data_IF_441365059564
#
_entry.id   IF_441365059564
#
_cell.length_a   1.000
_cell.length_b   1.000
_cell.length_c   1.000
_cell.angle_alpha   90.00
_cell.angle_beta   90.00
_cell.angle_gamma   90.00
#
_symmetry.space_group_name_H-M   'P 1'
#
loop_
_entity.id
_entity.type
_entity.pdbx_description
1 polymer ?
#
# COMPACT_ATOMS: atom_id res chain seq x y z
N UNK A 1 -24.27 19.87 -15.53
CA UNK A 1 -24.06 19.07 -14.17
C UNK A 1 -24.75 17.81 -14.34
N UNK A 2 -24.11 16.92 -14.67
CA UNK A 2 -24.74 15.36 -14.97
C UNK A 2 -24.70 14.77 -14.27
N UNK A 3 -25.74 14.52 -13.52
CA UNK A 3 -26.35 13.75 -11.87
C UNK A 3 -25.77 12.23 -12.41
N UNK A 4 -25.10 11.71 -11.59
CA UNK A 4 -24.81 10.13 -11.86
C UNK A 4 -25.90 9.09 -11.33
N UNK A 5 -26.33 8.60 -12.23
CA UNK A 5 -27.51 7.67 -12.11
C UNK A 5 -27.21 6.69 -11.07
N UNK A 6 -28.12 7.19 -9.81
CA UNK A 6 -28.40 6.25 -8.53
C UNK A 6 -27.55 5.59 -8.97
N UNK A 7 -28.07 3.94 -9.99
CA UNK A 7 -27.99 2.46 -10.48
C UNK A 7 -26.63 2.27 -10.78
N UNK A 8 -25.94 3.92 -11.12
CA UNK A 8 -24.06 3.69 -11.17
C UNK A 8 -23.23 3.68 -10.10
N UNK A 9 -24.07 4.48 -8.97
CA UNK A 9 -23.45 4.75 -8.07
C UNK A 9 -22.67 3.80 -6.97
N UNK A 10 -23.84 2.41 -7.13
CA UNK A 10 -23.95 1.13 -5.86
C UNK A 10 -22.61 0.56 -6.73
N UNK A 11 -22.30 0.86 -7.94
CA UNK A 11 -21.35 -0.36 -8.88
C UNK A 11 -20.12 0.14 -8.97
N UNK A 12 -20.20 1.28 -9.13
CA UNK A 12 -18.43 2.15 -9.19
C UNK A 12 -17.98 1.76 -8.33
N UNK A 13 -16.47 1.64 -8.29
CA UNK A 13 -15.48 1.43 -7.41
C UNK A 13 -14.60 2.51 -7.02
N UNK A 14 -14.92 3.54 -7.43
CA UNK A 14 -14.83 4.96 -6.84
C UNK A 14 -14.98 6.14 -8.15
N UNK A 15 -15.85 6.74 -7.44
CA UNK A 15 -16.70 8.17 -7.56
C UNK A 15 -15.16 9.90 -7.63
N UNK A 16 -14.97 10.10 -8.52
CA UNK A 16 -13.75 11.09 -8.86
C UNK A 16 -14.93 12.15 -8.98
N UNK A 17 -14.87 13.49 -8.74
CA UNK A 17 -15.43 14.77 -9.06
C UNK A 17 -14.87 15.33 -9.49
N UNK A 18 -15.10 16.12 -11.00
CA UNK A 18 -14.26 17.03 -11.68
C UNK A 18 -14.92 18.47 -11.61
N UNK A 19 -16.18 18.44 -10.47
CA UNK A 19 -16.45 19.80 -10.68
C UNK A 19 -17.09 20.39 -9.18
N UNK A 20 -16.49 19.66 -8.33
CA UNK A 20 -16.48 20.37 -6.53
C UNK A 20 -17.29 18.87 -6.24
N UNK A 21 -17.27 18.67 -4.51
CA UNK A 21 -17.88 17.96 -3.65
C UNK A 21 -19.71 17.87 -4.00
N UNK A 22 -20.08 16.43 -4.10
CA UNK A 22 -21.22 15.81 -3.81
C UNK A 22 -21.19 14.81 -3.03
N UNK A 23 -22.69 14.66 -2.56
CA UNK A 23 -22.48 13.39 -1.34
C UNK A 23 -22.54 12.21 -2.23
N UNK A 24 -21.34 11.13 -1.91
CA UNK A 24 -21.33 10.01 -2.85
C UNK A 24 -19.97 9.85 -3.39
N UNK A 25 -19.37 11.35 -3.60
CA UNK A 25 -17.58 11.45 -3.99
C UNK A 25 -17.11 11.02 -3.23
N UNK A 26 -15.48 10.26 -3.46
CA UNK A 26 -14.80 9.32 -2.83
C UNK A 26 -13.30 10.25 -3.11
N UNK A 27 -13.61 11.32 -3.67
CA UNK A 27 -12.30 12.58 -4.12
C UNK A 27 -13.07 13.40 -4.99
N UNK A 28 -12.57 14.62 -4.87
CA UNK A 28 -12.73 16.17 -5.29
C UNK A 28 -11.56 15.99 -6.17
N UNK A 29 -11.81 16.36 -7.51
CA UNK A 29 -10.54 17.24 -8.47
C UNK A 29 -11.51 18.23 -9.22
N UNK A 30 -10.94 19.45 -8.97
CA UNK A 30 -11.40 20.59 -9.62
C UNK A 30 -10.30 21.58 -10.48
N UNK A 31 -11.38 21.34 -11.73
CA UNK A 31 -10.57 21.86 -13.08
C UNK A 31 -9.43 23.34 -13.54
N UNK A 32 -8.70 23.53 -13.59
CA UNK A 32 -7.91 22.69 -14.73
C UNK A 32 -7.38 21.96 -13.82
N UNK A 33 -6.93 20.49 -14.25
CA UNK A 33 -6.80 19.03 -13.99
C UNK A 33 -6.17 18.29 -14.90
N UNK A 34 -4.33 18.53 -14.61
CA UNK A 34 -3.74 17.46 -15.25
C UNK A 34 -4.28 15.70 -15.24
N UNK A 35 -4.20 15.60 -16.42
CA UNK A 35 -4.46 14.05 -16.99
C UNK A 35 -3.51 13.39 -15.73
N UNK A 36 -2.50 13.10 -15.52
CA UNK A 36 -1.63 12.39 -14.49
C UNK A 36 -2.20 12.64 -13.49
N UNK A 37 -2.66 13.84 -12.74
CA UNK A 37 -3.26 14.11 -11.52
C UNK A 37 -4.52 13.36 -11.51
N UNK A 38 -5.36 13.28 -12.10
CA UNK A 38 -6.76 12.35 -12.39
C UNK A 38 -6.31 11.08 -12.31
N UNK A 39 -5.57 10.44 -12.96
CA UNK A 39 -5.47 8.71 -12.89
C UNK A 39 -4.34 8.74 -11.82
N UNK A 40 -3.89 9.48 -11.11
CA UNK A 40 -2.85 9.42 -9.81
C UNK A 40 -4.08 9.30 -8.60
N UNK A 41 -5.63 10.09 -8.62
CA UNK A 41 -6.45 10.68 -7.58
C UNK A 41 -7.40 8.89 -7.87
N UNK A 42 -7.24 8.55 -8.80
CA UNK A 42 -8.44 7.63 -9.56
C UNK A 42 -7.90 6.09 -8.97
N UNK A 43 -6.33 5.84 -9.00
CA UNK A 43 -5.20 4.74 -8.67
C UNK A 43 -5.82 5.24 -7.14
N UNK A 44 -5.34 6.19 -6.44
CA UNK A 44 -5.24 6.12 -5.02
C UNK A 44 -6.51 6.12 -3.87
N UNK A 45 -7.63 6.77 -4.51
CA UNK A 45 -9.08 6.04 -4.10
C UNK A 45 -9.17 4.31 -4.29
N UNK A 46 -8.99 3.80 -5.86
CA UNK A 46 -9.21 2.29 -5.57
C UNK A 46 -8.48 1.39 -4.97
N UNK A 47 -6.91 1.62 -4.59
CA UNK A 47 -6.27 1.22 -3.51
C UNK A 47 -6.31 1.47 -2.34
N UNK A 48 -7.41 2.71 -1.60
CA UNK A 48 -7.34 3.20 -0.47
C UNK A 48 -8.63 2.13 -0.23
N UNK A 49 -9.77 1.96 -0.93
CA UNK A 49 -10.99 0.98 -0.81
C UNK A 49 -10.76 -0.06 -0.59
N UNK A 50 -9.73 -0.71 -1.25
CA UNK A 50 -9.03 -2.24 -1.67
C UNK A 50 -8.35 -2.09 -0.26
N UNK A 51 -7.83 -1.40 0.32
CA UNK A 51 -7.38 -1.77 1.53
C UNK A 51 -8.09 -1.48 3.05
N UNK A 52 -9.47 -1.38 2.95
CA UNK A 52 -10.29 -0.64 3.69
C UNK A 52 -10.88 -1.61 3.85
N UNK A 53 -11.58 -2.47 2.30
CA UNK A 53 -12.40 -3.26 2.17
C UNK A 53 -11.63 -4.44 2.78
N UNK A 54 -10.66 -4.62 2.72
CA UNK A 54 -9.71 -6.65 3.15
C UNK A 54 -9.51 -6.08 4.44
N UNK A 55 -9.29 -4.56 4.69
CA UNK A 55 -9.22 -4.40 6.20
C UNK A 55 -10.62 -5.09 7.45
N UNK A 56 -11.59 -4.63 6.86
CA UNK A 56 -12.66 -5.07 7.40
C UNK A 56 -13.04 -6.48 7.16
N UNK A 57 -12.93 -6.78 6.03
CA UNK A 57 -13.22 -8.21 6.15
C UNK A 57 -12.39 -9.20 6.89
N UNK A 58 -10.98 -9.04 6.56
CA UNK A 58 -9.77 -9.76 7.91
C UNK A 58 -10.37 -9.55 9.47
N UNK A 59 -11.07 -8.62 9.57
CA UNK A 59 -11.07 -8.62 10.96
C UNK A 59 -12.57 -9.53 11.11
N UNK A 60 -13.73 -9.56 10.08
CA UNK A 60 -14.97 -10.47 10.09
C UNK A 60 -14.83 -11.77 10.50
N UNK A 61 -13.42 -12.14 9.59
CA UNK A 61 -13.29 -13.44 9.14
C UNK A 61 -12.74 -13.99 10.63
N UNK A 62 -11.96 -13.31 11.24
CA UNK A 62 -10.77 -13.35 12.09
C UNK A 62 -11.82 -13.37 13.71
N UNK A 63 -12.91 -12.57 13.83
CA UNK A 63 -14.12 -13.05 14.19
C UNK A 63 -15.22 -14.06 14.72
N UNK A 64 -15.04 -14.34 13.27
CA UNK A 64 -15.56 -15.96 13.03
C UNK A 64 -14.84 -17.07 13.07
N UNK A 65 -13.18 -17.09 13.48
CA UNK A 65 -12.79 -17.56 13.94
C UNK A 65 -12.45 -17.63 15.43
N UNK A 66 -13.46 -16.86 16.32
CA UNK A 66 -14.00 -16.96 17.82
C UNK A 66 -12.88 -15.87 18.17
N UNK A 67 -11.94 -15.17 17.59
CA UNK A 67 -11.13 -14.09 17.98
C UNK A 67 -11.58 -12.99 18.46
N UNK A 68 -11.43 -12.47 18.86
CA UNK A 68 -12.43 -11.17 19.19
C UNK A 68 -11.06 -9.89 19.67
N UNK A 69 -10.69 -8.82 18.74
CA UNK A 69 -10.41 -8.04 18.83
C UNK A 69 -10.58 -6.60 19.61
N UNK A 70 -9.98 -6.60 20.41
CA UNK A 70 -10.70 -4.99 21.14
C UNK A 70 -9.87 -3.97 20.26
N UNK A 71 -10.86 -3.40 19.70
CA UNK A 71 -10.83 -1.78 18.87
C UNK A 71 -10.30 -0.91 20.06
N UNK A 72 -9.18 -0.97 20.46
CA UNK A 72 -8.75 0.40 20.72
C UNK A 72 -9.45 1.56 20.40
N UNK A 73 -9.49 2.80 20.80
CA UNK A 73 -10.02 3.75 20.56
C UNK A 73 -8.82 4.38 20.33
N UNK A 74 -8.48 4.36 19.19
CA UNK A 74 -7.23 5.33 18.80
C UNK A 74 -7.82 6.93 18.55
N UNK A 75 -7.72 7.39 19.43
CA UNK A 75 -7.84 9.11 19.89
C UNK A 75 -7.17 9.76 18.28
N UNK A 76 -7.57 10.08 17.69
CA UNK A 76 -6.80 10.56 16.46
C UNK A 76 -7.40 12.46 17.01
N UNK A 77 -5.93 12.61 17.35
CA UNK A 77 -5.56 14.33 17.54
C UNK A 77 -5.83 15.06 16.13
N UNK A 78 -5.31 16.31 16.06
CA UNK A 78 -5.78 17.17 15.53
C UNK A 78 -5.19 17.17 14.05
N UNK A 79 -5.39 17.44 12.72
CA UNK A 79 -4.55 16.90 11.66
C UNK A 79 -3.84 17.87 11.80
N UNK A 80 -2.15 17.12 11.81
CA UNK A 80 -1.36 17.51 12.01
C UNK A 80 -0.62 18.27 10.29
N UNK A 81 -0.68 19.67 9.65
CA UNK A 81 -0.53 20.34 7.97
C UNK A 81 1.59 20.30 8.69
N UNK A 82 2.37 20.04 7.75
CA UNK A 82 3.88 21.07 7.30
C UNK A 82 3.32 21.64 6.21
N UNK A 83 3.62 23.13 6.64
CA UNK A 83 3.87 24.01 5.57
C UNK A 83 5.40 24.29 5.61
N UNK A 84 6.24 24.29 3.99
CA UNK A 84 7.52 24.37 4.19
C UNK A 84 7.39 25.57 2.81
N UNK A 85 7.89 26.36 3.06
CA UNK A 85 7.88 27.58 2.10
C UNK A 85 8.57 28.93 2.78
N UNK A 86 8.65 30.32 1.69
CA UNK A 86 8.76 31.63 2.28
C UNK A 86 7.67 31.89 2.84
N UNK A 87 7.59 32.63 4.52
CA UNK A 87 6.03 33.30 5.02
C UNK A 87 5.61 34.42 4.00
N UNK A 88 4.79 34.05 3.37
CA UNK A 88 3.65 34.48 2.53
C UNK A 88 2.42 35.13 2.75
N UNK A 89 1.73 35.79 1.82
CA UNK A 89 0.09 35.96 2.38
C UNK A 89 -0.76 34.96 1.79
N UNK A 90 -0.13 33.85 1.12
CA UNK A 90 -0.95 32.78 1.14
C UNK A 90 -0.80 31.56 2.25
N UNK A 91 0.35 31.30 2.75
CA UNK A 91 0.85 30.87 3.81
C UNK A 91 0.14 31.08 5.32
N UNK A 92 -0.26 32.49 5.18
CA UNK A 92 -0.78 33.34 6.63
C UNK A 92 -2.68 33.05 6.56
N UNK A 93 -3.36 32.89 4.98
CA UNK A 93 -3.88 32.61 4.53
C UNK A 93 -4.42 31.31 5.28
N UNK A 94 -3.74 30.35 4.54
CA UNK A 94 -3.64 28.92 4.23
C UNK A 94 -3.97 27.98 6.16
N UNK A 95 -3.09 28.99 7.45
CA UNK A 95 -3.07 28.65 7.99
C UNK A 95 -4.21 28.97 9.11
N UNK A 96 -4.24 29.76 8.82
CA UNK A 96 -5.83 30.78 9.71
C UNK A 96 -6.80 29.60 9.18
N UNK A 97 -6.68 29.68 7.89
CA UNK A 97 -8.43 28.25 7.40
C UNK A 97 -8.01 27.24 8.08
N UNK A 98 -6.92 26.50 7.89
CA UNK A 98 -6.32 25.54 8.73
C UNK A 98 -7.45 25.35 10.41
N UNK A 99 -6.52 25.63 10.97
CA UNK A 99 -7.02 26.66 12.26
C UNK A 99 -8.62 26.72 12.64
N UNK A 100 -9.28 27.38 11.75
CA UNK A 100 -10.58 27.07 11.74
C UNK A 100 -10.90 25.99 12.10
N UNK A 101 -10.58 25.15 11.14
CA UNK A 101 -11.42 23.39 11.49
C UNK A 101 -10.59 22.53 12.07
N UNK A 102 -9.82 23.18 13.10
CA UNK A 102 -8.83 22.71 14.20
C UNK A 102 -7.96 21.78 13.96
N UNK A 103 -7.24 21.86 12.80
CA UNK A 103 -6.04 21.68 12.18
C UNK A 103 -4.90 22.11 12.68
N UNK A 104 -3.60 21.48 13.29
CA UNK A 104 -2.57 22.31 13.44
C UNK A 104 -1.52 22.16 12.48
N UNK A 105 -1.29 23.57 12.36
CA UNK A 105 -0.16 23.64 11.08
C UNK A 105 1.48 24.25 11.49
N UNK A 106 2.19 23.27 11.49
CA UNK A 106 3.78 23.66 11.33
C UNK A 106 4.23 24.40 10.46
N UNK A 107 4.99 25.78 10.42
CA UNK A 107 5.92 25.99 9.51
C UNK A 107 7.50 25.87 9.33
N UNK A 108 7.72 25.30 7.94
CA UNK A 108 9.54 25.42 7.97
C UNK A 108 9.38 26.10 6.97
N UNK A 109 10.37 27.49 7.33
CA UNK A 109 10.62 28.74 6.41
C UNK A 109 11.92 27.82 5.68
N UNK A 110 12.76 27.04 6.04
CA UNK A 110 13.89 26.87 5.24
C UNK A 110 13.48 25.02 4.66
N UNK A 111 14.42 24.86 3.74
CA UNK A 111 14.20 22.98 3.43
C UNK A 111 14.74 22.91 4.36
N UNK A 112 15.93 23.14 5.54
CA UNK A 112 16.53 22.25 6.37
C UNK A 112 15.57 22.10 7.39
N UNK A 113 15.29 23.40 8.25
CA UNK A 113 13.88 22.85 9.10
C UNK A 113 12.70 21.71 8.65
N UNK A 114 12.54 22.29 7.64
CA UNK A 114 11.06 21.04 7.12
C UNK A 114 11.65 19.31 7.16
N UNK A 115 13.31 19.02 6.81
CA UNK A 115 13.37 17.90 6.50
C UNK A 115 13.78 17.57 8.37
N UNK A 116 14.28 18.30 9.00
CA UNK A 116 14.32 18.23 10.76
C UNK A 116 12.74 17.64 11.21
N UNK A 117 11.77 18.68 10.90
CA UNK A 117 10.40 18.30 11.44
C UNK A 117 9.32 17.24 10.99
N UNK A 118 10.21 16.82 9.69
CA UNK A 118 9.58 15.49 9.01
C UNK A 118 10.45 14.13 9.84
N UNK A 119 11.72 14.60 9.84
CA UNK A 119 12.67 13.62 10.95
C UNK A 119 11.72 13.07 12.55
N UNK A 120 11.39 14.41 13.04
CA UNK A 120 10.73 14.41 14.19
C UNK A 120 9.54 14.31 14.64
N UNK A 121 8.54 14.53 13.97
CA UNK A 121 6.99 14.56 14.25
C UNK A 121 6.68 13.67 12.80
N UNK A 122 5.39 13.20 13.04
CA UNK A 122 4.55 12.79 11.78
C UNK A 122 3.44 13.36 10.94
N UNK A 123 3.30 14.20 9.92
CA UNK A 123 2.31 15.24 9.30
C UNK A 123 1.40 14.19 8.74
N UNK A 124 -0.21 14.88 8.87
CA UNK A 124 -0.87 14.10 7.69
C UNK A 124 -0.83 14.90 6.50
N UNK A 125 -0.02 16.06 6.07
CA UNK A 125 0.30 16.49 4.73
C UNK A 125 1.17 17.13 4.45
N UNK A 126 1.65 17.48 3.43
CA UNK A 126 2.85 18.48 3.42
C UNK A 126 2.37 19.28 2.06
N UNK A 127 2.74 20.67 2.45
CA UNK A 127 2.18 21.67 1.55
C UNK A 127 3.32 22.09 1.33
N UNK A 128 4.13 22.43 0.53
CA UNK A 128 5.71 22.64 -0.51
C UNK A 128 5.02 23.94 -1.30
N UNK A 129 5.60 25.41 -0.76
CA UNK A 129 5.42 26.34 -1.52
C UNK A 129 6.19 26.25 -2.40
N UNK A 130 6.31 26.81 -4.26
CA UNK A 130 6.77 26.25 -5.17
C UNK A 130 7.85 27.50 -5.41
N UNK A 131 7.78 28.69 -4.63
CA UNK A 131 8.61 29.65 -4.30
C UNK A 131 9.72 29.68 -3.33
N UNK A 132 11.20 30.21 -3.99
CA UNK A 132 11.73 31.17 -4.89
C UNK A 132 11.91 30.36 -6.41
N UNK A 133 11.88 28.91 -5.95
CA UNK A 133 12.18 27.87 -7.23
C UNK A 133 11.34 26.33 -6.72
N UNK A 134 10.62 26.43 -8.48
CA UNK A 134 9.94 24.77 -7.78
C UNK A 134 10.74 23.64 -7.57
N UNK A 135 12.22 23.47 -7.80
CA UNK A 135 13.33 22.45 -7.68
C UNK A 135 13.29 22.48 -6.58
N UNK A 136 13.09 22.85 -5.66
CA UNK A 136 13.03 22.45 -4.16
C UNK A 136 12.16 21.82 -4.14
N UNK A 137 11.14 21.99 -4.08
CA UNK A 137 9.89 21.63 -4.04
C UNK A 137 9.60 20.37 -4.43
N UNK A 138 10.18 20.06 -6.04
CA UNK A 138 10.34 19.17 -6.33
C UNK A 138 11.65 18.30 -5.94
N UNK A 139 12.62 18.76 -5.18
CA UNK A 139 13.65 17.76 -4.41
C UNK A 139 13.21 17.27 -2.66
N UNK A 140 11.96 18.17 -2.39
CA UNK A 140 11.69 17.63 -1.71
C UNK A 140 10.55 16.27 -1.55
N UNK A 141 9.52 16.47 -2.57
CA UNK A 141 8.70 15.06 -3.07
C UNK A 141 9.53 13.83 -3.36
N UNK A 142 10.86 13.97 -3.77
CA UNK A 142 11.52 12.78 -4.44
C UNK A 142 12.04 12.20 -2.90
N UNK A 143 12.91 13.23 -2.15
CA UNK A 143 13.24 12.48 -0.67
C UNK A 143 12.31 12.13 -0.25
N UNK A 144 11.10 12.45 0.10
CA UNK A 144 9.49 11.70 0.67
C UNK A 144 9.19 10.71 0.13
N UNK A 145 9.41 10.59 -1.48
CA UNK A 145 9.19 9.17 -1.45
C UNK A 145 10.04 8.36 -1.37
N UNK A 146 11.46 8.52 -1.39
CA UNK A 146 12.50 7.05 -1.20
C UNK A 146 12.56 7.21 0.41
N UNK A 147 11.65 7.99 1.56
CA UNK A 147 11.41 7.78 2.59
C UNK A 147 10.49 6.32 2.75
N UNK A 148 10.86 5.61 3.52
CA UNK A 148 9.85 4.15 3.51
C UNK A 148 8.68 4.79 4.72
N UNK A 149 9.01 5.85 5.71
CA UNK A 149 8.29 6.18 6.90
C UNK A 149 7.23 7.83 6.29
N UNK A 150 7.71 8.61 5.11
CA UNK A 150 7.35 9.22 4.61
C UNK A 150 6.40 9.56 3.07
N UNK A 151 6.94 7.94 2.44
CA UNK A 151 6.66 7.94 1.27
C UNK A 151 4.68 7.95 0.91
N UNK A 152 3.91 7.56 1.92
CA UNK A 152 2.52 7.84 2.07
C UNK A 152 2.29 9.04 2.48
N UNK A 153 3.09 10.15 2.78
CA UNK A 153 2.44 11.34 3.11
C UNK A 153 2.27 12.01 1.93
N UNK A 154 0.62 12.93 1.91
CA UNK A 154 0.51 13.21 0.66
C UNK A 154 1.21 14.70 1.07
N UNK A 155 1.34 15.03 -0.63
CA UNK A 155 2.49 15.71 -0.91
C UNK A 155 1.63 17.09 -1.35
N UNK A 156 1.86 18.35 -1.00
CA UNK A 156 0.71 19.09 -2.00
C UNK A 156 1.37 20.63 -2.88
N UNK A 157 1.30 21.28 -3.85
CA UNK A 157 2.55 22.16 -3.99
C UNK A 157 1.48 23.19 -4.57
N UNK A 158 2.41 24.05 -3.40
CA UNK A 158 1.23 25.34 -3.74
C UNK A 158 2.50 26.32 -4.66
N UNK A 159 1.45 26.51 -5.79
CA UNK A 159 1.74 27.35 -6.98
C UNK A 159 1.65 28.46 -7.24
N UNK A 160 2.32 29.58 -7.59
CA UNK A 160 1.66 30.89 -7.68
C UNK A 160 1.73 31.30 -9.51
N UNK A 161 1.93 30.31 -9.76
CA UNK A 161 1.59 30.42 -11.54
C UNK A 161 0.02 30.13 -12.05
N UNK A 162 0.19 31.26 -12.95
CA UNK A 162 -1.64 30.56 -13.29
C UNK A 162 -1.37 29.01 -14.34
N UNK A 163 -0.58 28.66 -14.27
CA UNK A 163 -0.53 27.35 -15.67
C UNK A 163 0.45 26.66 -14.59
N UNK A 164 1.01 25.91 -13.88
CA UNK A 164 1.71 25.19 -14.05
C UNK A 164 2.71 23.94 -14.69
N UNK A 165 3.63 25.02 -15.21
CA UNK A 165 4.16 24.38 -16.48
C UNK A 165 5.26 23.16 -15.96
N UNK A 166 5.57 22.95 -14.79
CA UNK A 166 6.31 21.41 -14.55
C UNK A 166 5.40 20.46 -14.05
N UNK A 167 4.06 20.05 -13.76
CA UNK A 167 2.98 19.53 -13.41
C UNK A 167 3.28 18.14 -13.97
N UNK A 168 4.07 17.58 -15.09
CA UNK A 168 4.28 16.25 -14.98
C UNK A 168 5.47 15.69 -14.06
N UNK A 169 6.77 16.81 -14.51
CA UNK A 169 7.65 16.32 -13.29
C UNK A 169 7.23 16.53 -11.61
N UNK A 170 6.15 17.20 -11.47
CA UNK A 170 6.01 17.07 -9.97
C UNK A 170 5.34 16.00 -9.59
N UNK A 171 4.43 15.68 -10.24
CA UNK A 171 3.47 14.20 -10.14
C UNK A 171 4.34 12.87 -9.96
N UNK A 172 5.55 13.21 -11.56
CA UNK A 172 6.76 11.97 -11.21
C UNK A 172 7.61 11.97 -10.28
N UNK A 173 7.51 12.93 -9.38
CA UNK A 173 8.45 13.01 -8.33
C UNK A 173 7.52 13.14 -7.00
N UNK A 174 6.17 12.62 -7.51
CA UNK A 174 5.38 12.38 -6.21
C UNK A 174 4.56 13.07 -5.72
N UNK A 175 4.30 13.96 -5.80
CA UNK A 175 3.60 15.11 -5.76
C UNK A 175 2.09 14.97 -5.66
N UNK A 176 1.11 15.08 -4.88
CA UNK A 176 -0.39 14.64 -4.85
C UNK A 176 -1.51 15.31 -5.64
N UNK A 177 -0.88 16.61 -4.96
CA UNK A 177 -1.76 17.93 -6.19
C UNK A 177 -0.94 18.55 -6.16
N UNK A 178 -1.08 19.76 -7.16
CA UNK A 178 -1.16 20.64 -7.03
C UNK A 178 -2.14 22.17 -6.75
N UNK A 179 -1.76 23.07 -6.18
CA UNK A 179 -3.49 24.19 -5.81
C UNK A 179 -2.65 25.32 -6.33
N UNK A 180 -3.42 25.99 -6.91
CA UNK A 180 -3.11 27.87 -6.92
C UNK A 180 -2.90 28.46 -5.63
N UNK A 181 -2.30 29.02 -5.35
CA UNK A 181 -1.96 30.12 -3.92
C UNK A 181 -2.80 31.00 -4.16
N UNK A 182 -3.76 31.18 -5.38
CA UNK A 182 -5.06 32.27 -5.76
C UNK A 182 -6.15 31.62 -5.02
N UNK A 183 -6.39 30.17 -5.16
CA UNK A 183 -7.41 29.91 -4.75
C UNK A 183 -8.08 30.70 -3.14
N UNK A 184 -9.41 30.51 -2.59
CA UNK A 184 -9.85 30.72 -1.87
C UNK A 184 -9.20 29.61 -0.50
N UNK A 185 -8.70 30.77 0.72
CA UNK A 185 -8.31 29.83 1.64
C UNK A 185 -9.13 28.45 2.29
N UNK A 186 -10.05 28.46 2.50
CA UNK A 186 -11.28 27.81 2.90
C UNK A 186 -11.34 26.11 1.91
N UNK A 187 -11.23 26.70 0.28
CA UNK A 187 -11.10 25.23 -0.70
C UNK A 187 -9.47 25.00 -0.40
N UNK A 188 -9.00 26.00 -0.53
CA UNK A 188 -7.15 25.55 0.31
C UNK A 188 -7.69 24.33 0.89
N UNK A 189 -7.85 24.46 2.29
CA UNK A 189 -7.78 23.93 3.40
C UNK A 189 -8.96 22.69 3.30
N UNK A 190 -9.36 22.54 2.41
CA UNK A 190 -10.48 21.67 2.12
C UNK A 190 -9.82 20.35 1.62
N UNK A 191 -9.10 20.84 0.49
CA UNK A 191 -8.53 19.93 -0.07
C UNK A 191 -7.56 19.26 0.17
N UNK A 192 -6.52 20.01 1.60
CA UNK A 192 -5.29 19.59 2.08
C UNK A 192 -6.03 18.51 3.07
N UNK A 193 -6.89 19.06 3.96
CA UNK A 193 -7.34 18.29 4.53
C UNK A 193 -8.43 16.83 3.98
N UNK A 194 -8.85 16.79 3.07
CA UNK A 194 -9.39 15.50 2.16
C UNK A 194 -8.02 14.82 2.47
N UNK A 195 -7.16 15.36 1.68
CA UNK A 195 -5.83 14.37 1.22
C UNK A 195 -5.36 14.03 2.87
N UNK A 196 -5.23 14.99 3.71
CA UNK A 196 -4.42 14.03 5.37
C UNK A 196 -5.83 13.26 5.68
N UNK A 197 -6.99 13.58 5.81
CA UNK A 197 -7.95 12.34 5.84
C UNK A 197 -7.94 10.70 5.12
N UNK A 198 -7.78 10.74 4.03
CA UNK A 198 -7.10 10.10 3.08
C UNK A 198 -6.11 9.22 4.03
N UNK A 199 -4.84 9.78 4.14
CA UNK A 199 -3.68 8.84 4.83
C UNK A 199 -4.30 8.26 6.52
N UNK A 200 -4.96 8.98 6.78
CA UNK A 200 -5.48 8.95 8.16
C UNK A 200 -6.08 7.70 8.14
N UNK A 201 -6.75 7.35 7.07
CA UNK A 201 -7.74 5.99 6.92
C UNK A 201 -7.22 4.94 6.46
N UNK A 202 -6.31 5.35 5.44
CA UNK A 202 -4.79 4.77 4.88
C UNK A 202 -4.00 3.87 6.22
N UNK A 203 -3.61 4.60 6.72
CA UNK A 203 -2.95 4.63 8.69
C UNK A 203 -4.29 3.63 9.93
N UNK A 204 -5.22 3.79 9.74
CA UNK A 204 -5.91 3.18 10.37
C UNK A 204 -6.38 1.43 10.20
N UNK A 205 -6.42 1.48 9.04
CA UNK A 205 -6.87 -0.01 7.90
C UNK A 205 -5.61 -0.79 7.75
N UNK A 206 -3.98 -0.11 7.88
CA UNK A 206 -2.74 -0.95 7.99
C UNK A 206 -2.78 -1.30 9.16
N UNK A 207 -3.22 -0.41 10.30
CA UNK A 207 -3.24 -0.55 11.46
C UNK A 207 -3.91 -1.66 12.39
N UNK A 208 -5.23 -2.14 11.57
CA UNK A 208 -6.09 -2.89 11.62
C UNK A 208 -5.92 -4.12 10.88
N UNK A 209 -5.38 -4.08 9.83
CA UNK A 209 -4.84 -5.28 9.28
C UNK A 209 -3.45 -6.10 10.27
N UNK A 210 -2.40 -5.38 10.40
CA UNK A 210 -1.67 -5.36 11.59
C UNK A 210 -2.33 -6.21 13.03
N UNK A 211 -2.96 -5.55 13.56
CA UNK A 211 -3.93 -6.06 14.60
C UNK A 211 -4.61 -7.23 14.68
N UNK A 212 -5.03 -7.88 13.29
CA UNK A 212 -5.74 -9.42 12.66
C UNK A 212 -4.27 -10.18 12.88
N UNK A 213 -2.98 -9.91 13.27
CA UNK A 213 -2.22 -10.45 13.14
C UNK A 213 -1.61 -11.56 14.25
N UNK A 214 -2.98 -12.15 15.08
CA UNK A 214 -2.43 -12.73 16.18
C UNK A 214 -2.06 -14.18 15.99
N UNK A 215 -1.35 -14.66 17.15
CA UNK A 215 -0.61 -16.06 16.96
C UNK A 215 -1.47 -17.70 16.97
N UNK A 216 -2.59 -17.28 17.35
CA UNK A 216 -4.06 -18.11 16.78
C UNK A 216 -3.90 -18.00 15.13
N UNK A 217 -3.98 -17.61 14.09
CA UNK A 217 -4.39 -17.26 13.29
C UNK A 217 -2.83 -17.26 12.20
N UNK A 218 -1.58 -17.56 12.85
CA UNK A 218 -0.35 -17.19 12.24
C UNK A 218 0.36 -18.71 12.63
N UNK A 219 1.14 -19.10 11.53
CA UNK A 219 1.94 -20.09 11.74
C UNK A 219 3.30 -19.70 13.08
N UNK A 220 3.58 -20.67 13.58
CA UNK A 220 4.21 -20.35 14.87
C UNK A 220 5.58 -20.58 14.43
N UNK A 221 5.97 -20.59 13.56
CA UNK A 221 7.86 -20.98 12.64
C UNK A 221 8.03 -19.91 11.95
N UNK A 222 6.86 -19.32 11.20
CA UNK A 222 7.04 -17.86 9.90
C UNK A 222 6.57 -16.30 10.00
N UNK A 223 5.80 -16.69 10.76
CA UNK A 223 4.48 -15.59 11.32
C UNK A 223 3.48 -14.99 10.24
N UNK A 224 3.68 -15.88 9.13
CA UNK A 224 3.12 -16.16 7.92
C UNK A 224 1.65 -16.33 8.53
N UNK A 225 0.42 -16.58 7.46
CA UNK A 225 -0.69 -17.23 8.26
C UNK A 225 -1.12 -18.18 8.13
N UNK A 226 -1.37 -18.54 8.65
CA UNK A 226 -1.99 -20.12 8.37
C UNK A 226 -2.86 -20.59 7.55
N UNK A 227 -2.33 -22.47 6.86
CA UNK A 227 -3.19 -22.14 6.29
C UNK A 227 -4.87 -22.36 5.98
N UNK A 228 -5.39 -22.64 7.02
CA UNK A 228 -6.59 -22.86 8.09
C UNK A 228 -6.73 -21.55 7.43
N UNK A 229 -6.83 -20.66 8.11
CA UNK A 229 -7.02 -19.03 8.36
C UNK A 229 -6.75 -18.61 6.96
N UNK A 230 -6.48 -18.70 6.08
CA UNK A 230 -5.33 -18.27 4.83
C UNK A 230 -6.72 -18.87 3.52
N UNK A 231 -6.96 -20.31 3.92
CA UNK A 231 -8.16 -20.56 2.99
C UNK A 231 -9.58 -19.83 3.23
N UNK A 232 -9.69 -19.56 4.45
CA UNK A 232 -10.82 -18.79 4.91
C UNK A 232 -10.96 -17.70 4.75
N UNK A 233 -9.86 -16.68 4.88
CA UNK A 233 -10.12 -15.24 4.19
C UNK A 233 -10.22 -15.07 2.62
N UNK A 234 -9.04 -16.10 2.01
CA UNK A 234 -9.12 -16.31 0.76
C UNK A 234 -10.92 -16.53 0.28
N UNK A 235 -11.06 -17.49 0.85
CA UNK A 235 -12.68 -17.24 0.24
C UNK A 235 -13.98 -16.02 0.58
N UNK A 236 -13.30 -15.23 1.22
CA UNK A 236 -14.16 -13.91 1.70
C UNK A 236 -13.68 -12.96 0.38
N UNK A 237 -12.16 -12.97 0.42
CA UNK A 237 -11.74 -12.22 -0.99
C UNK A 237 -12.23 -12.10 -2.22
N UNK A 238 -12.13 -13.67 -2.08
CA UNK A 238 -12.89 -14.11 -3.84
C UNK A 238 -14.58 -13.48 -4.16
N UNK A 239 -15.50 -13.54 -3.06
CA UNK A 239 -16.67 -13.34 -2.65
C UNK A 239 -16.50 -11.44 -2.78
N UNK A 240 -15.49 -10.99 -2.17
CA UNK A 240 -15.49 -9.60 -1.86
C UNK A 240 -15.07 -8.82 -3.34
N UNK A 241 -14.31 -9.53 -4.16
CA UNK A 241 -13.65 -8.88 -5.07
C UNK A 241 -14.39 -9.24 -6.26
N UNK A 242 -15.32 -10.39 -6.64
CA UNK A 242 -16.07 -10.76 -7.27
C UNK A 242 -17.24 -9.66 -7.36
N UNK A 243 -18.08 -9.60 -6.20
CA UNK A 243 -18.89 -8.44 -5.77
C UNK A 243 -18.59 -7.17 -5.98
N UNK A 244 -17.28 -6.43 -6.17
CA UNK A 244 -16.74 -5.29 -6.47
C UNK A 244 -16.30 -5.05 -8.20
N UNK A 245 -16.01 -6.19 -8.63
CA UNK A 245 -15.36 -6.24 -9.84
C UNK A 245 -14.05 -5.88 -10.04
N UNK A 246 -13.65 -6.77 -8.87
CA UNK A 246 -12.08 -6.22 -8.74
C UNK A 246 -11.11 -7.35 -9.19
N UNK A 247 -10.07 -7.28 -9.59
CA UNK A 247 -9.10 -8.53 -9.61
C UNK A 247 -9.09 -9.01 -8.38
N UNK A 248 -8.52 -10.19 -8.64
CA UNK A 248 -7.93 -11.02 -7.00
C UNK A 248 -6.62 -11.92 -7.83
N UNK A 249 -5.33 -11.93 -8.05
CA UNK A 249 -4.61 -13.12 -8.24
C UNK A 249 -3.82 -13.50 -6.98
N UNK A 250 -3.49 -14.82 -7.25
CA UNK A 250 -2.89 -15.88 -6.70
C UNK A 250 -1.43 -16.14 -6.91
N UNK A 251 -0.59 -16.19 -6.33
CA UNK A 251 0.26 -16.71 -6.44
C UNK A 251 1.23 -17.79 -5.75
N UNK A 252 1.36 -18.83 -6.36
CA UNK A 252 1.94 -20.20 -5.89
C UNK A 252 3.40 -20.05 -5.48
N UNK A 253 4.01 -20.37 -4.59
CA UNK A 253 5.42 -20.43 -3.92
C UNK A 253 6.16 -21.55 -4.00
N UNK A 254 6.69 -22.33 -3.84
CA UNK A 254 7.70 -23.43 -3.88
C UNK A 254 9.29 -23.08 -3.82
N UNK A 255 9.84 -23.27 -2.45
CA UNK A 255 11.11 -22.84 -1.77
C UNK A 255 11.95 -24.54 -1.79
N UNK A 256 13.18 -24.35 -2.88
CA UNK A 256 14.08 -25.46 -2.35
C UNK A 256 15.29 -24.60 -1.92
N UNK A 257 15.99 -25.49 -1.08
CA UNK A 257 17.00 -25.34 -0.26
C UNK A 257 17.99 -26.34 -0.95
N UNK A 258 18.91 -26.12 -2.25
CA UNK A 258 19.87 -26.99 -2.89
C UNK A 258 20.86 -27.06 -1.94
N UNK A 259 21.30 -28.63 -1.84
CA UNK A 259 22.80 -29.07 -0.70
C UNK A 259 22.37 -29.80 0.73
N UNK A 260 20.66 -29.26 1.25
CA UNK A 260 20.21 -29.48 2.17
C UNK A 260 19.96 -31.24 1.77
N UNK A 261 20.56 -32.13 2.15
CA UNK A 261 20.53 -33.55 2.07
C UNK A 261 20.42 -34.31 2.98
N UNK A 262 20.98 -33.99 4.61
CA UNK A 262 21.19 -34.35 6.08
C UNK A 262 20.27 -34.13 6.71
N UNK A 263 20.05 -34.96 7.90
CA UNK A 263 19.12 -34.68 8.83
C UNK A 263 19.78 -33.35 9.78
N UNK A 264 21.32 -33.00 9.86
CA UNK A 264 21.86 -31.58 10.17
C UNK A 264 21.55 -30.43 9.46
N UNK A 265 21.52 -30.91 8.05
CA UNK A 265 20.84 -29.89 7.09
C UNK A 265 19.50 -29.52 7.25
N UNK A 266 18.40 -30.16 7.67
CA UNK A 266 17.44 -30.28 8.00
C UNK A 266 16.98 -29.31 8.95
N UNK A 267 17.51 -28.52 10.16
CA UNK A 267 17.10 -27.69 11.01
C UNK A 267 17.60 -26.45 10.28
N UNK A 268 18.84 -26.38 9.42
CA UNK A 268 19.53 -25.15 8.52
C UNK A 268 18.40 -24.94 7.66
N UNK A 269 17.78 -25.54 7.12
CA UNK A 269 17.23 -25.12 5.59
C UNK A 269 15.78 -24.52 6.32
N UNK A 270 15.54 -25.40 7.48
CA UNK A 270 14.00 -24.43 8.13
C UNK A 270 14.63 -23.11 8.63
N UNK A 271 15.89 -22.99 9.00
CA UNK A 271 15.93 -21.41 9.27
C UNK A 271 16.28 -20.54 8.47
N UNK A 272 16.56 -21.09 7.34
CA UNK A 272 16.39 -20.06 5.50
C UNK A 272 15.16 -20.13 5.62
N UNK A 273 14.55 -21.04 5.55
CA UNK A 273 12.55 -21.41 4.97
C UNK A 273 12.21 -19.98 5.96
N UNK A 274 12.70 -19.91 7.37
CA UNK A 274 11.97 -18.81 7.90
C UNK A 274 12.76 -17.39 8.01
N UNK A 275 13.37 -17.49 7.10
CA UNK A 275 13.86 -16.10 6.92
C UNK A 275 13.70 -15.36 5.45
N UNK A 276 13.32 -16.66 4.48
CA UNK A 276 12.98 -16.61 3.44
C UNK A 276 12.00 -15.76 4.02
N UNK A 277 10.28 -16.28 4.89
CA UNK A 277 9.45 -15.72 5.12
C UNK A 277 9.22 -14.25 5.83
N UNK A 278 10.13 -14.57 6.94
CA UNK A 278 10.17 -13.21 6.87
C UNK A 278 10.82 -11.91 5.71
N UNK A 279 11.40 -12.56 4.99
CA UNK A 279 11.63 -11.03 3.54
C UNK A 279 10.03 -11.54 3.24
N UNK A 280 9.27 -12.54 2.50
CA UNK A 280 8.56 -12.44 2.13
C UNK A 280 7.43 -11.20 2.28
N UNK A 281 7.03 -11.40 3.91
CA UNK A 281 6.04 -10.60 4.69
C UNK A 281 6.30 -9.35 4.02
N UNK A 282 7.67 -8.34 4.26
CA UNK A 282 8.36 -7.41 4.01
C UNK A 282 7.84 -6.89 2.37
N UNK A 283 7.84 -7.89 1.21
CA UNK A 283 7.37 -7.75 -0.13
C UNK A 283 6.19 -7.54 -0.66
N UNK A 284 5.25 -7.69 0.61
CA UNK A 284 3.75 -7.47 -0.43
C UNK A 284 3.55 -6.31 0.65
N UNK A 285 2.33 -5.92 0.31
CA UNK A 285 1.53 -5.20 0.76
C UNK A 285 0.45 -5.42 2.47
N UNK A 286 0.48 -4.27 2.84
CA UNK A 286 -0.59 -4.84 4.26
C UNK A 286 -1.79 -5.24 3.55
N UNK A 287 -2.51 -5.44 2.88
CA UNK A 287 -3.71 -5.74 2.03
C UNK A 287 -3.91 -7.44 1.83
N UNK A 288 -2.28 -7.53 1.34
CA UNK A 288 -2.42 -9.04 0.39
C UNK A 288 -1.76 -9.46 1.61
N UNK A 289 -2.12 -11.65 1.38
CA UNK A 289 -2.34 -12.13 2.24
C UNK A 289 -1.11 -13.02 1.76
N UNK A 290 -0.53 -13.60 3.03
CA UNK A 290 0.90 -14.08 2.81
C UNK A 290 0.93 -15.28 4.02
N UNK A 291 0.79 -16.79 3.27
CA UNK A 291 0.42 -18.05 3.70
C UNK A 291 1.93 -18.99 3.59
N UNK A 292 1.58 -19.66 5.09
CA UNK A 292 2.29 -20.96 4.35
C UNK A 292 1.52 -22.29 4.69
N UNK A 293 1.66 -22.79 3.53
CA UNK A 293 0.88 -24.08 2.98
C UNK A 293 1.52 -25.31 4.14
N UNK A 294 2.95 -25.42 3.66
CA UNK A 294 3.92 -26.59 3.96
C UNK A 294 5.33 -26.09 4.69
N UNK A 295 5.91 -27.02 5.13
CA UNK A 295 7.34 -26.52 5.48
C UNK A 295 7.86 -25.68 4.03
N UNK A 296 7.72 -25.86 3.11
CA UNK A 296 8.43 -25.33 1.61
C UNK A 296 7.46 -24.42 0.58
N UNK A 297 6.13 -24.49 0.93
CA UNK A 297 5.15 -24.01 -0.13
C UNK A 297 4.33 -23.26 0.88
N UNK A 298 4.25 -22.11 -0.33
CA UNK A 298 3.32 -20.55 0.09
C UNK A 298 2.91 -20.34 -0.77
N UNK A 299 1.53 -19.64 -0.60
CA UNK A 299 1.06 -18.65 -1.43
C UNK A 299 0.64 -17.05 -1.16
N UNK A 300 0.50 -15.99 -2.15
CA UNK A 300 0.24 -14.96 -1.48
C UNK A 300 -1.29 -14.69 -2.69
N UNK A 301 -2.03 -14.12 -1.91
CA UNK A 301 -3.27 -13.60 -2.63
C UNK A 301 -3.40 -12.09 -2.16
N UNK A 302 -3.36 -11.32 -3.71
CA UNK A 302 -3.12 -9.78 -4.01
C UNK A 302 -4.51 -9.39 -4.57
N UNK A 303 -5.63 -8.96 -3.66
CA UNK A 303 -6.42 -8.55 -4.19
C UNK A 303 -6.48 -7.14 -4.86
N UNK A 304 -7.28 -6.58 -5.81
CA UNK A 304 -6.99 -5.56 -6.67
C UNK A 304 -5.90 -5.97 -7.80
N UNK A 305 -5.34 -6.99 -7.72
CA UNK A 305 -4.17 -6.88 -8.24
C UNK A 305 -4.42 -7.38 -9.26
N UNK A 306 -3.77 -7.58 -11.25
CA UNK A 306 -4.11 -8.21 -12.16
C UNK A 306 -3.21 -9.21 -11.93
N UNK A 307 -3.71 -10.15 -12.93
CA UNK A 307 -2.43 -11.23 -13.37
C UNK A 307 -0.76 -11.15 -13.68
N UNK A 308 -1.17 -10.11 -15.10
CA UNK A 308 0.28 -9.31 -15.04
C UNK A 308 0.68 -8.53 -13.70
N UNK A 309 0.24 -7.92 -13.22
CA UNK A 309 0.71 -7.22 -11.93
C UNK A 309 1.28 -8.02 -10.76
N UNK A 310 0.16 -9.15 -10.95
CA UNK A 310 0.89 -10.11 -9.71
C UNK A 310 2.18 -11.11 -10.29
N UNK A 311 2.61 -11.10 -11.75
CA UNK A 311 4.06 -11.56 -12.28
C UNK A 311 4.79 -11.10 -12.26
N UNK A 312 4.81 -9.27 -11.82
CA UNK A 312 5.99 -8.61 -11.40
C UNK A 312 6.00 -8.93 -10.28
N UNK A 313 4.88 -8.71 -9.36
CA UNK A 313 5.40 -9.01 -7.66
C UNK A 313 5.95 -10.67 -7.71
N UNK A 314 5.73 -11.29 -8.48
CA UNK A 314 5.99 -12.83 -8.42
C UNK A 314 7.60 -12.72 -8.62
N UNK A 315 8.03 -11.91 -9.59
CA UNK A 315 9.50 -12.00 -10.36
C UNK A 315 10.54 -11.28 -9.20
N UNK A 316 9.37 -9.78 -8.71
CA UNK A 316 10.34 -9.69 -7.44
C UNK A 316 10.91 -10.44 -6.40
N UNK A 317 9.55 -10.97 -5.72
CA UNK A 317 9.89 -11.91 -5.02
C UNK A 317 11.01 -13.25 -5.44
N UNK A 318 10.83 -13.31 -6.40
CA UNK A 318 12.44 -14.64 -6.68
C UNK A 318 13.32 -13.89 -6.69
N UNK A 319 13.67 -12.28 -7.44
CA UNK A 319 15.07 -11.96 -7.67
C UNK A 319 15.44 -11.62 -6.17
N UNK A 320 14.79 -11.01 -5.15
CA UNK A 320 14.93 -10.95 -3.90
C UNK A 320 15.53 -12.45 -3.18
N UNK A 321 14.85 -13.28 -3.25
CA UNK A 321 15.04 -14.91 -2.56
C UNK A 321 16.31 -14.88 -3.19
N UNK A 322 16.45 -15.28 -4.60
CA UNK A 322 17.60 -15.81 -5.54
C UNK A 322 18.86 -14.99 -5.01
N UNK A 323 18.87 -13.82 -4.52
CA UNK A 323 19.81 -12.85 -4.60
C UNK A 323 20.35 -12.49 -3.06
N UNK A 324 19.30 -13.30 -2.41
CA UNK A 324 20.09 -13.38 -0.65
C UNK A 324 20.54 -14.82 -0.29
N UNK A 325 21.25 -14.54 0.35
CA UNK A 325 22.27 -14.99 1.49
C UNK A 325 21.37 -15.71 2.54
N UNK A 326 21.16 -17.07 3.04
CA UNK A 326 20.38 -17.31 4.17
C UNK A 326 21.56 -18.27 4.85
N UNK A 327 21.10 -17.94 6.17
CA UNK A 327 21.99 -19.09 7.12
C UNK A 327 22.39 -19.80 6.97
N UNK A 328 23.54 -20.58 7.32
CA UNK A 328 23.47 -22.14 6.86
C UNK A 328 24.46 -22.61 8.04
N UNK A 329 24.75 -23.90 8.09
CA UNK A 329 25.45 -24.55 9.27
C UNK A 329 26.62 -23.84 9.52
N UNK A 330 27.31 -23.43 8.25
CA UNK A 330 28.61 -22.72 8.68
C UNK A 330 28.23 -21.01 7.91
N UNK A 331 28.70 -20.05 8.48
CA UNK A 331 28.56 -18.59 8.11
C UNK A 331 29.26 -18.40 6.70
N UNK A 332 30.57 -19.40 6.44
CA UNK A 332 31.26 -18.87 5.47
C UNK A 332 30.50 -19.83 4.26
N UNK A 333 29.76 -20.36 4.43
CA UNK A 333 28.53 -21.04 3.54
C UNK A 333 27.42 -20.94 3.26
N UNK A 334 26.47 -19.26 3.36
CA UNK A 334 25.51 -19.28 3.43
C UNK A 334 24.35 -20.31 2.38
N UNK A 335 23.14 -20.79 2.90
CA UNK A 335 22.35 -21.43 1.80
C UNK A 335 21.69 -20.22 0.60
N UNK A 336 21.79 -20.61 -0.53
CA UNK A 336 20.58 -20.08 -1.75
C UNK A 336 19.69 -20.78 -1.71
N UNK A 337 18.48 -20.07 -1.78
CA UNK A 337 17.65 -20.89 -2.13
C UNK A 337 16.99 -21.09 -3.50
N UNK A 338 16.38 -21.38 -4.11
CA UNK A 338 15.69 -21.43 -5.58
C UNK A 338 14.05 -21.35 -5.14
N UNK A 339 13.56 -20.23 -6.01
CA UNK A 339 12.05 -20.30 -5.64
C UNK A 339 11.49 -20.32 -7.42
N UNK A 340 10.18 -21.44 -6.94
CA UNK A 340 9.87 -21.81 -8.51
C UNK A 340 8.23 -20.85 -7.81
N UNK A 341 8.08 -20.41 -8.88
CA UNK A 341 6.32 -19.47 -9.20
C UNK A 341 5.43 -19.76 -10.30
N UNK A 342 4.09 -19.49 -9.66
CA UNK A 342 2.97 -19.64 -10.68
C UNK A 342 2.09 -18.95 -10.80
N UNK A 343 1.16 -17.97 -11.19
CA UNK A 343 0.31 -16.93 -11.08
C UNK A 343 -0.84 -17.39 -11.84
N UNK A 344 -1.58 -17.54 -10.95
CA UNK A 344 -3.14 -17.15 -11.12
C UNK A 344 -3.94 -15.98 -10.70
N UNK A 345 -5.22 -16.10 -11.58
CA UNK A 345 -6.45 -15.03 -11.01
C UNK A 345 -7.71 -15.69 -11.11
N UNK A 346 -8.40 -15.13 -10.02
CA UNK A 346 -9.62 -15.54 -10.01
C UNK A 346 -10.63 -15.60 -10.95
N UNK A 347 -11.41 -16.73 -11.46
CA UNK A 347 -12.49 -16.44 -12.35
C UNK A 347 -13.64 -16.46 -11.32
N UNK A 348 -14.89 -16.17 -11.96
CA UNK A 348 -16.22 -16.27 -11.55
C UNK A 348 -16.45 -17.38 -11.65
N UNK A 349 -16.95 -17.75 -10.29
CA UNK A 349 -17.28 -19.45 -9.55
C UNK A 349 -16.10 -19.86 -8.72
N UNK A 350 -15.20 -19.54 -8.75
CA UNK A 350 -13.78 -19.85 -8.04
C UNK A 350 -13.76 -20.44 -6.54
N UNK A 351 -13.50 -21.28 -6.59
CA UNK A 351 -13.75 -21.80 -4.79
C UNK A 351 -11.99 -21.45 -4.15
N UNK A 352 -12.03 -20.75 -2.96
CA UNK A 352 -10.56 -20.55 -2.82
C UNK A 352 -9.35 -21.92 -3.08
N UNK A 353 -10.12 -22.88 -2.04
CA UNK A 353 -9.28 -24.14 -2.50
C UNK A 353 -9.04 -24.60 -4.03
N UNK A 354 -9.66 -24.09 -5.13
CA UNK A 354 -9.55 -24.90 -6.27
C UNK A 354 -8.77 -23.84 -6.75
N UNK A 355 -8.71 -22.29 -6.33
CA UNK A 355 -7.86 -20.91 -7.07
C UNK A 355 -6.45 -21.68 -6.27
N UNK A 356 -6.17 -21.91 -5.03
CA UNK A 356 -5.04 -22.49 -4.85
C UNK A 356 -4.30 -23.79 -5.14
N UNK A 357 -5.16 -24.18 -5.57
CA UNK A 357 -4.68 -25.97 -5.77
C UNK A 357 -4.19 -25.59 -7.68
N UNK A 358 -4.99 -24.52 -8.37
CA UNK A 358 -4.30 -24.04 -9.31
C UNK A 358 -3.25 -22.99 -9.32
N UNK A 359 -3.08 -22.90 -9.08
CA UNK A 359 -1.82 -21.89 -8.29
C UNK A 359 -0.40 -22.85 -8.14
N UNK A 360 -0.69 -24.01 -7.58
CA UNK A 360 0.35 -24.79 -7.88
C UNK A 360 0.70 -25.91 -8.60
N UNK A 361 -0.42 -26.02 -9.48
CA UNK A 361 -0.16 -27.25 -10.45
C UNK A 361 0.94 -27.26 -11.43
N UNK A 362 1.39 -26.22 -11.93
CA UNK A 362 2.62 -26.23 -12.58
C UNK A 362 3.75 -26.55 -11.82
N UNK A 363 3.65 -26.45 -10.41
CA UNK A 363 5.03 -26.18 -9.54
C UNK A 363 5.41 -27.77 -8.96
N UNK A 364 4.18 -28.60 -9.07
CA UNK A 364 4.06 -29.88 -9.12
C UNK A 364 4.68 -30.79 -9.62
N UNK A 365 4.86 -30.55 -10.92
CA UNK A 365 5.87 -31.31 -11.82
C UNK A 365 7.43 -31.13 -11.13
N UNK A 366 8.05 -31.84 -11.09
CA UNK A 366 9.66 -31.99 -10.65
C UNK A 366 10.16 -32.01 -12.35
N UNK A 367 10.70 -30.77 -12.36
CA UNK A 367 11.71 -30.82 -13.73
C UNK A 367 12.84 -31.26 -13.12
N UNK A 368 13.17 -32.21 -13.78
CA UNK A 368 14.90 -32.56 -13.42
C UNK A 368 15.96 -31.46 -13.78
N UNK A 369 16.93 -31.51 -12.33
CA UNK A 369 17.55 -30.41 -12.20
C UNK A 369 18.57 -30.51 -13.76
N UNK A 370 18.26 -29.01 -14.46
CA UNK A 370 19.35 -29.10 -15.29
C UNK A 370 20.80 -28.90 -14.73
N UNK A 371 21.86 -29.89 -14.86
CA UNK A 371 22.90 -29.67 -13.96
C UNK A 371 23.78 -28.51 -14.78
N UNK A 372 24.49 -27.56 -14.46
CA UNK A 372 24.63 -26.37 -14.78
C UNK A 372 26.12 -26.85 -14.44
N UNK A 373 26.79 -27.70 -15.84
CA UNK A 373 28.44 -27.94 -15.91
C UNK A 373 29.31 -26.97 -16.13
#
# INVERSE_FOLDING_TARGET
MAALDPSVAGTARAVVSLAGAFDGAHAVIVPPAHPIQIAARIRATLRLGVLEETASQRLADLGDAGHLLHKGEQKSGPICVLYAGPPDPAYLRLEHALQRTGAETVAAFSTFNAFDYLHEKAFDAVVLNTRPKPDIAHTVCSAMRRNTRLYHTPTVLLSHDEVYRAADEAFARGASDILPASLEADELAERILALAQERRRRRLSKGLLESCRVSAVLDSETDLFSDSFGLRHLSSLVQLTHARNLPLSVIGLKVSVPGAAGPADGRHASGALNQFASMLRHCVRAEDLAVRVSADTFYLALPGTTAHDAQVVAARVAAIAECTAYEGADPQMPFRIVLRHDVTDAAAGDRAQTLVARAFANLRQEQPAVAVI
#
